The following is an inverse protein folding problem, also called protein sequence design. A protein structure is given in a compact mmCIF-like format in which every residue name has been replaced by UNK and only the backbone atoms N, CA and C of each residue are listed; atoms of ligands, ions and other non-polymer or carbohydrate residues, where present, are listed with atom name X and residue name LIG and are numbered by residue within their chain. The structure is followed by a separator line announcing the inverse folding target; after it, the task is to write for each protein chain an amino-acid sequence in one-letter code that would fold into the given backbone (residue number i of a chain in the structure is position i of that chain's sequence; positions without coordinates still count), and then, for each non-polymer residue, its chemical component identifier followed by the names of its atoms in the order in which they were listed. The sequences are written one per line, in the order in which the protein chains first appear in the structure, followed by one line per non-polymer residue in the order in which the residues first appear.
data_IF_110302441994
#
_entry.id   IF_110302441994
#
_cell.length_a   1.000
_cell.length_b   1.000
_cell.length_c   1.000
_cell.angle_alpha   90.00
_cell.angle_beta   90.00
_cell.angle_gamma   90.00
#
_symmetry.space_group_name_H-M   'P 1'
#
loop_
_entity.id
_entity.type
_entity.pdbx_description
1 polymer ?
#
# COMPACT_ATOMS: atom_id res chain seq x y z
N UNK A 1 -3.30 15.07 -31.41
CA UNK A 1 -2.86 14.14 -30.34
C UNK A 1 -2.61 14.64 -29.17
N UNK A 2 -2.93 13.06 -28.37
CA UNK A 2 -3.05 13.29 -26.73
C UNK A 2 -1.37 13.93 -26.61
N UNK A 3 -1.23 14.74 -25.38
CA UNK A 3 -0.58 15.18 -25.13
C UNK A 3 0.39 14.57 -23.56
N UNK A 4 1.10 14.09 -23.50
CA UNK A 4 1.65 13.21 -22.55
C UNK A 4 2.67 14.41 -21.73
N UNK A 5 2.30 14.65 -20.34
CA UNK A 5 3.05 15.42 -19.69
C UNK A 5 3.66 14.74 -18.02
N UNK A 6 4.75 14.90 -17.57
CA UNK A 6 5.33 14.29 -16.41
C UNK A 6 4.91 15.46 -15.42
N UNK A 7 4.60 16.45 -14.93
CA UNK A 7 4.60 17.27 -13.32
C UNK A 7 5.51 16.24 -13.01
N UNK A 8 6.81 17.42 -11.99
CA UNK A 8 7.42 17.71 -11.34
C UNK A 8 7.50 18.34 -10.41
N UNK A 9 8.18 18.51 -9.18
CA UNK A 9 8.80 19.74 -8.04
C UNK A 9 10.51 19.57 -7.86
N UNK A 10 10.98 20.00 -7.97
CA UNK A 10 12.40 20.10 -7.62
C UNK A 10 12.94 21.54 -6.76
N UNK A 11 13.48 20.88 -5.70
CA UNK A 11 13.96 21.71 -4.79
C UNK A 11 15.68 21.60 -4.56
N UNK A 12 16.29 22.93 -4.43
CA UNK A 12 17.77 23.30 -4.48
C UNK A 12 18.04 23.92 -3.54
N UNK A 13 18.38 22.71 -2.49
CA UNK A 13 18.88 24.15 -1.17
C UNK A 13 20.16 24.68 -1.05
N UNK A 14 19.89 25.94 -1.01
CA UNK A 14 21.59 26.96 -1.40
C UNK A 14 22.43 26.26 -0.34
N UNK A 15 22.40 25.46 0.86
CA UNK A 15 23.88 24.53 1.88
C UNK A 15 23.68 23.30 0.78
N UNK A 16 23.76 23.23 0.02
CA UNK A 16 23.92 21.29 -0.40
C UNK A 16 24.88 20.97 -0.36
N UNK A 17 24.48 19.84 0.47
CA UNK A 17 25.94 18.67 1.17
C UNK A 17 26.07 17.59 -0.29
N UNK A 18 25.80 17.70 -1.21
CA UNK A 18 26.40 16.84 -2.26
C UNK A 18 26.02 15.73 -2.74
N UNK A 19 24.29 16.06 -1.92
CA UNK A 19 23.52 14.44 -2.13
C UNK A 19 21.79 15.01 -2.61
N UNK A 20 21.54 14.16 -3.63
CA UNK A 20 20.24 13.78 -4.27
C UNK A 20 18.94 13.00 -3.63
N UNK A 21 17.87 12.80 -3.67
CA UNK A 21 17.05 12.25 -3.38
C UNK A 21 15.70 12.66 -4.38
N UNK A 22 15.16 10.77 -4.92
CA UNK A 22 14.19 11.26 -5.42
C UNK A 22 13.12 10.58 -4.25
N UNK A 23 11.70 11.80 -4.48
CA UNK A 23 10.98 11.16 -3.74
C UNK A 23 10.01 10.67 -4.28
N UNK A 24 9.56 9.03 -4.22
CA UNK A 24 8.70 8.72 -4.47
C UNK A 24 7.10 9.19 -3.73
N UNK A 25 6.17 9.06 -4.16
CA UNK A 25 5.08 9.40 -3.55
C UNK A 25 4.03 8.32 -3.46
N UNK A 26 2.92 8.77 -2.50
CA UNK A 26 2.18 7.53 -2.26
C UNK A 26 0.65 7.30 -3.01
N UNK A 27 0.01 6.56 -2.39
CA UNK A 27 -1.33 6.37 -3.13
C UNK A 27 -0.91 5.81 -4.51
N UNK A 28 -1.96 6.46 -5.58
CA UNK A 28 -1.71 6.12 -6.97
C UNK A 28 -0.86 7.11 -8.10
N UNK A 29 -0.47 7.90 -7.15
CA UNK A 29 0.17 9.13 -7.35
C UNK A 29 -1.07 10.52 -8.20
N UNK A 30 -0.44 10.97 -9.34
CA UNK A 30 -1.60 11.94 -9.89
C UNK A 30 -1.48 13.71 -8.70
N UNK A 31 -0.96 13.60 -7.98
CA UNK A 31 -0.73 14.88 -7.02
C UNK A 31 0.99 15.12 -7.31
N UNK A 32 0.99 16.24 -7.85
CA UNK A 32 2.64 17.16 -7.45
C UNK A 32 3.09 17.05 -5.73
N UNK A 33 3.34 16.31 -4.86
CA UNK A 33 3.47 16.90 -3.42
C UNK A 33 4.71 17.69 -3.55
N UNK A 34 5.12 18.17 -2.39
CA UNK A 34 5.66 19.05 -2.06
C UNK A 34 7.43 18.28 -2.17
N UNK A 35 8.32 18.91 -2.68
CA UNK A 35 9.79 17.86 -2.86
C UNK A 35 10.43 18.20 -1.71
N UNK A 36 10.31 17.87 -0.27
CA UNK A 36 10.95 18.18 0.88
C UNK A 36 11.92 16.81 0.82
N UNK A 37 11.52 15.68 0.56
CA UNK A 37 12.48 14.25 1.04
C UNK A 37 11.89 14.04 2.01
N UNK A 38 10.29 13.70 2.67
CA UNK A 38 10.00 13.24 3.56
C UNK A 38 9.59 11.75 2.71
N UNK A 39 10.26 10.28 3.48
CA UNK A 39 10.21 9.49 2.85
C UNK A 39 9.68 8.81 4.24
N UNK A 40 8.38 8.16 4.49
CA UNK A 40 8.04 7.30 5.30
C UNK A 40 7.20 8.06 6.56
N UNK A 41 8.24 8.42 7.35
CA UNK A 41 7.77 9.42 8.77
C UNK A 41 9.15 10.08 8.89
N UNK A 42 8.65 11.20 9.65
CA UNK A 42 9.48 13.16 9.63
C UNK A 42 8.88 14.11 9.41
N UNK A 43 9.14 15.26 10.48
CA UNK A 43 8.88 15.87 10.63
C UNK A 43 9.29 17.14 9.45
N UNK A 44 9.10 18.26 9.45
CA UNK A 44 9.41 19.04 8.62
C UNK A 44 10.51 19.67 8.77
N UNK A 45 11.59 19.45 10.02
CA UNK A 45 12.86 19.59 10.56
C UNK A 45 13.49 18.34 10.49
N UNK A 46 12.94 17.61 9.61
CA UNK A 46 14.00 15.85 9.33
C UNK A 46 13.47 15.53 8.27
N UNK A 47 13.31 16.17 6.85
CA UNK A 47 13.44 15.56 5.60
C UNK A 47 14.65 16.11 4.74
N UNK A 48 14.94 15.35 3.99
CA UNK A 48 15.92 15.54 3.40
C UNK A 48 16.52 16.46 2.74
N UNK A 49 15.49 17.57 2.49
CA UNK A 49 15.64 19.04 1.93
C UNK A 49 16.24 19.75 3.02
N UNK A 50 15.57 19.35 4.38
CA UNK A 50 16.49 20.27 5.20
C UNK A 50 17.90 20.05 5.66
N UNK A 51 18.05 18.57 5.72
CA UNK A 51 19.51 17.90 5.49
C UNK A 51 20.25 18.24 4.68
N UNK A 52 19.73 19.07 3.46
CA UNK A 52 20.78 19.78 2.51
C UNK A 52 20.85 19.32 1.17
N UNK A 53 19.71 17.90 0.71
CA UNK A 53 19.66 17.26 -0.16
C UNK A 53 18.88 17.83 -1.24
N UNK A 54 19.33 17.77 -2.36
CA UNK A 54 18.53 18.13 -3.95
C UNK A 54 17.64 17.34 -3.84
N UNK A 55 16.38 17.96 -3.71
CA UNK A 55 14.87 16.58 -3.65
C UNK A 55 13.98 16.81 -5.37
N UNK A 56 14.04 15.90 -5.73
CA UNK A 56 12.67 16.03 -6.86
C UNK A 56 11.44 14.78 -6.57
N UNK A 57 10.60 15.37 -6.95
CA UNK A 57 8.99 15.08 -6.64
C UNK A 57 8.16 15.07 -8.01
N UNK A 58 7.16 13.72 -8.63
CA UNK A 58 6.34 14.11 -9.11
C UNK A 58 4.99 13.05 -9.60
N UNK A 59 4.15 13.44 -10.38
CA UNK A 59 2.63 13.62 -10.55
C UNK A 59 2.74 11.88 -11.11
N UNK A 60 3.71 11.37 -11.21
CA UNK A 60 4.60 10.35 -11.85
C UNK A 60 3.00 10.27 -13.89
N UNK A 61 2.97 11.34 -14.24
CA UNK A 61 2.71 11.73 -15.63
C UNK A 61 0.79 11.34 -15.34
N UNK A 62 0.32 11.79 -14.90
CA UNK A 62 -1.03 12.11 -14.78
C UNK A 62 -1.98 12.34 -13.45
N UNK A 63 -3.15 13.44 -13.85
CA UNK A 63 -3.76 14.21 -12.79
C UNK A 63 -4.71 13.24 -11.79
N UNK A 64 -4.62 13.65 -10.54
CA UNK A 64 -5.51 12.72 -9.89
C UNK A 64 -6.93 12.54 -9.77
N UNK A 65 -7.50 13.93 -10.94
CA UNK A 65 -8.84 13.30 -11.41
C UNK A 65 -9.21 12.18 -12.67
N UNK A 66 -7.88 11.75 -12.83
CA UNK A 66 -8.26 10.44 -14.04
C UNK A 66 -7.84 9.41 -13.36
N UNK A 67 -7.84 9.19 -11.88
CA UNK A 67 -7.69 7.82 -11.19
C UNK A 67 -9.12 7.77 -10.96
N UNK A 68 -9.04 5.89 -11.05
CA UNK A 68 -8.14 4.97 -11.69
C UNK A 68 -8.03 4.99 -13.36
N UNK A 69 -8.95 5.29 -13.63
CA UNK A 69 -8.86 5.63 -15.25
C UNK A 69 -7.52 5.95 -16.12
N UNK A 70 -6.12 6.57 -15.67
CA UNK A 70 -5.69 6.78 -16.44
C UNK A 70 -4.96 5.68 -16.82
N UNK A 71 -5.42 4.23 -15.97
CA UNK A 71 -4.63 3.15 -16.12
C UNK A 71 -5.31 2.42 -17.43
N UNK A 72 -6.30 2.84 -18.04
CA UNK A 72 -6.73 2.27 -19.76
C UNK A 72 -5.48 3.11 -20.82
N UNK A 73 -5.06 4.13 -20.16
CA UNK A 73 -4.20 4.40 -21.54
C UNK A 73 -2.42 3.67 -21.57
N UNK A 74 -2.12 3.13 -22.02
CA UNK A 74 -0.71 2.35 -22.16
C UNK A 74 0.49 3.04 -22.05
N UNK A 75 0.32 4.25 -22.52
CA UNK A 75 1.53 5.51 -22.01
C UNK A 75 1.53 5.66 -20.60
N UNK A 76 0.14 6.72 -20.10
CA UNK A 76 0.04 6.54 -18.82
C UNK A 76 0.89 5.50 -18.45
N UNK A 77 -0.08 4.24 -18.13
CA UNK A 77 0.90 3.34 -17.30
C UNK A 77 2.03 3.30 -17.33
N UNK A 78 2.35 2.89 -18.58
CA UNK A 78 4.00 3.32 -18.51
C UNK A 78 5.06 4.43 -17.81
N UNK A 79 4.56 5.49 -17.97
CA UNK A 79 4.72 6.66 -16.74
C UNK A 79 4.28 6.41 -15.57
N UNK A 80 3.21 5.97 -14.75
CA UNK A 80 3.11 5.40 -13.67
C UNK A 80 4.19 4.31 -13.20
N UNK A 81 4.01 3.44 -14.13
CA UNK A 81 4.62 2.09 -14.02
C UNK A 81 6.52 2.42 -13.52
N UNK A 82 7.35 3.05 -14.76
CA UNK A 82 8.68 3.61 -14.39
C UNK A 82 8.79 4.60 -15.50
N UNK A 83 8.12 5.08 -16.48
CA UNK A 83 8.49 6.38 -17.21
C UNK A 83 9.22 7.39 -16.81
N UNK A 84 8.18 7.69 -15.45
CA UNK A 84 8.47 9.05 -14.79
C UNK A 84 9.87 9.08 -13.98
N UNK A 85 10.58 8.14 -13.46
CA UNK A 85 11.38 8.02 -12.62
C UNK A 85 12.54 7.74 -13.39
N UNK A 86 12.48 6.92 -14.79
CA UNK A 86 13.24 6.76 -16.01
C UNK A 86 13.64 8.08 -16.31
N UNK A 87 12.84 9.02 -17.09
CA UNK A 87 12.88 9.90 -17.31
C UNK A 87 13.57 10.88 -16.41
N UNK A 88 13.20 11.74 -15.04
CA UNK A 88 13.23 12.60 -14.41
C UNK A 88 14.74 12.14 -13.43
N UNK A 89 14.95 11.22 -13.73
CA UNK A 89 16.34 11.09 -12.70
C UNK A 89 17.71 11.94 -13.53
N UNK A 90 17.54 11.63 -14.63
CA UNK A 90 19.35 11.84 -16.01
C UNK A 90 18.44 13.97 -15.47
N UNK A 91 17.58 13.87 -15.79
CA UNK A 91 17.28 15.38 -16.13
C UNK A 91 17.79 16.14 -14.66
N UNK A 92 17.07 15.46 -13.59
CA UNK A 92 17.13 15.98 -11.82
C UNK A 92 18.86 16.20 -12.37
N UNK A 93 19.81 15.24 -12.07
CA UNK A 93 20.91 15.06 -12.53
C UNK A 93 21.66 16.41 -12.95
N UNK A 94 20.98 16.68 -14.37
CA UNK A 94 21.83 17.46 -14.79
C UNK A 94 21.19 18.78 -14.26
N UNK A 95 20.17 19.10 -13.97
CA UNK A 95 19.54 20.91 -13.13
C UNK A 95 20.50 21.02 -12.33
N UNK A 96 20.95 19.85 -11.23
CA UNK A 96 21.98 19.89 -10.21
C UNK A 96 23.10 20.23 -11.00
N UNK A 97 23.64 19.86 -12.09
CA UNK A 97 24.68 20.36 -12.38
C UNK A 97 24.85 21.77 -13.30
N UNK A 98 23.69 22.13 -13.23
CA UNK A 98 23.65 22.92 -13.98
C UNK A 98 23.70 24.32 -12.38
N UNK A 99 23.20 24.07 -11.43
CA UNK A 99 22.76 24.95 -10.17
C UNK A 99 24.31 24.85 -9.90
N UNK A 100 24.64 23.71 -9.66
CA UNK A 100 25.93 23.70 -8.42
C UNK A 100 27.35 23.65 -9.26
N UNK A 101 27.07 23.23 -10.16
CA UNK A 101 28.85 23.20 -11.15
C UNK A 101 29.05 21.45 -11.50
N UNK A 102 28.69 20.48 -10.84
CA UNK A 102 28.91 19.49 -10.36
C UNK A 102 27.57 18.36 -10.38
N UNK A 103 27.59 17.49 -10.66
CA UNK A 103 26.62 15.97 -10.61
C UNK A 103 27.04 15.80 -9.05
N UNK A 104 25.83 15.26 -8.31
CA UNK A 104 25.66 14.77 -6.86
C UNK A 104 26.50 13.46 -6.85
N UNK A 105 27.65 14.23 -5.48
CA UNK A 105 28.24 13.19 -5.12
C UNK A 105 27.48 11.53 -4.85
N UNK A 106 26.25 12.00 -4.38
CA UNK A 106 25.50 10.18 -3.88
C UNK A 106 24.05 10.58 -4.46
N UNK A 107 23.36 9.90 -4.66
CA UNK A 107 22.32 9.76 -5.34
C UNK A 107 21.04 8.59 -4.68
N UNK A 108 20.35 8.62 -4.28
CA UNK A 108 19.13 8.12 -3.75
C UNK A 108 17.91 7.76 -4.01
N UNK A 109 17.17 7.22 -4.01
CA UNK A 109 15.71 6.94 -4.17
C UNK A 109 14.80 6.46 -3.01
N UNK A 110 13.74 6.97 -2.68
CA UNK A 110 12.92 6.63 -2.00
C UNK A 110 11.55 7.04 -1.78
N UNK A 111 10.69 6.27 -0.80
CA UNK A 111 9.36 5.65 -0.56
C UNK A 111 8.97 5.14 0.30
N UNK A 112 7.47 5.54 0.49
CA UNK A 112 6.83 4.20 1.16
C UNK A 112 5.18 4.33 0.17
N UNK A 113 4.75 2.77 0.62
CA UNK A 113 3.73 2.38 0.15
C UNK A 113 3.82 2.58 -1.21
N UNK A 114 3.41 2.96 -2.12
CA UNK A 114 3.62 2.97 -3.54
C UNK A 114 4.81 3.63 -3.79
N UNK A 115 4.94 4.59 -3.04
CA UNK A 115 7.09 5.59 -3.37
C UNK A 115 7.93 4.48 -2.64
N UNK A 116 7.38 3.37 -1.87
CA UNK A 116 8.21 2.13 -1.99
C UNK A 116 8.28 1.44 -3.53
N UNK A 117 7.61 1.22 -3.89
CA UNK A 117 7.51 0.87 -5.38
C UNK A 117 8.22 1.34 -6.36
N UNK A 118 7.92 2.37 -6.33
CA UNK A 118 8.36 3.59 -7.13
C UNK A 118 10.43 3.25 -6.87
N UNK A 119 10.55 3.09 -5.47
CA UNK A 119 12.18 2.59 -4.97
C UNK A 119 12.58 1.60 -5.81
N UNK A 120 11.69 -0.39 -5.07
CA UNK A 120 12.23 -1.16 -6.25
C UNK A 120 12.09 -0.77 -7.25
N UNK A 121 11.57 -0.16 -8.05
CA UNK A 121 11.96 0.11 -9.55
C UNK A 121 13.23 0.69 -9.98
N UNK A 122 13.16 1.92 -9.37
CA UNK A 122 15.01 2.28 -9.17
C UNK A 122 15.81 1.36 -8.93
N UNK A 123 15.73 0.36 -8.06
CA UNK A 123 16.42 -0.62 -7.76
C UNK A 123 16.80 -1.89 -9.12
N UNK A 124 15.48 -1.94 -9.42
CA UNK A 124 15.26 -3.05 -11.05
C UNK A 124 16.12 -2.37 -12.30
N UNK A 125 15.49 -0.85 -12.51
CA UNK A 125 15.84 -0.56 -13.84
C UNK A 125 16.89 0.64 -13.92
N UNK A 126 17.10 0.92 -12.43
CA UNK A 126 18.46 2.08 -12.51
C UNK A 126 19.41 2.18 -11.27
N UNK A 127 19.26 0.97 -11.18
CA UNK A 127 20.58 0.08 -10.18
C UNK A 127 21.98 0.79 -10.12
N UNK A 128 22.11 1.56 -11.23
CA UNK A 128 23.49 2.30 -11.73
C UNK A 128 23.24 3.69 -11.36
N UNK A 129 21.93 4.26 -11.52
CA UNK A 129 21.52 5.65 -11.15
C UNK A 129 22.03 6.44 -9.53
N UNK A 130 21.56 5.24 -8.58
CA UNK A 130 21.56 5.31 -7.50
C UNK A 130 22.44 4.71 -6.59
N UNK A 131 22.81 5.13 -5.80
CA UNK A 131 24.13 4.78 -4.34
C UNK A 131 23.18 4.01 -3.24
N UNK A 132 22.09 4.38 -2.97
CA UNK A 132 20.97 3.76 -1.64
C UNK A 132 19.27 4.04 -2.36
N UNK A 133 18.71 2.99 -2.02
CA UNK A 133 16.80 3.10 -2.23
C UNK A 133 16.42 2.41 -0.84
N UNK A 134 15.67 3.47 -0.46
CA UNK A 134 14.86 2.77 0.35
C UNK A 134 12.98 2.85 0.21
N UNK A 135 13.07 1.79 0.13
CA UNK A 135 11.66 0.69 -0.09
C UNK A 135 11.10 0.55 0.92
N UNK A 136 10.53 1.84 1.73
CA UNK A 136 9.30 1.22 2.71
C UNK A 136 7.41 1.24 2.49
N UNK A 137 7.51 -0.16 3.20
CA UNK A 137 6.66 -0.85 3.31
C UNK A 137 5.72 -1.16 1.34
N UNK A 138 6.57 -1.46 0.88
CA UNK A 138 6.61 -1.14 -0.91
C UNK A 138 5.33 -1.98 -1.06
N UNK A 139 4.64 -1.16 -2.35
CA UNK A 139 3.26 -1.80 -2.75
C UNK A 139 4.16 -2.69 -4.26
N UNK A 140 3.53 -4.29 -3.54
CA UNK A 140 3.97 -5.46 -4.37
C UNK A 140 3.43 -6.29 -4.71
N UNK A 141 3.47 -6.90 -6.06
CA UNK A 141 2.88 -7.84 -7.09
C UNK A 141 1.14 -7.01 -6.62
N UNK A 142 0.85 -5.36 -7.75
CA UNK A 142 0.20 -5.27 -7.15
C UNK A 142 -1.25 -5.34 -8.00
N UNK A 143 -0.97 -6.13 -9.72
CA UNK A 143 -2.33 -6.64 -10.24
C UNK A 143 -2.87 -7.79 -9.36
N UNK A 144 -2.03 -9.02 -8.90
CA UNK A 144 -2.53 -9.78 -7.74
C UNK A 144 -3.09 -9.41 -6.40
N UNK A 145 -2.76 -8.15 -5.64
CA UNK A 145 -3.22 -7.47 -4.87
C UNK A 145 -4.47 -6.95 -4.80
N UNK A 146 -4.76 -6.70 -6.22
CA UNK A 146 -5.84 -6.25 -6.79
C UNK A 146 -7.00 -6.52 -6.93
N UNK A 147 -6.75 -7.98 -7.91
CA UNK A 147 -7.39 -9.10 -7.75
C UNK A 147 -7.66 -10.00 -6.18
N UNK A 148 -7.09 -9.57 -5.44
CA UNK A 148 -7.32 -9.89 -3.79
C UNK A 148 -8.43 -8.98 -3.62
N UNK A 149 -8.30 -7.77 -3.39
CA UNK A 149 -8.84 -6.86 -3.40
C UNK A 149 -10.39 -6.97 -4.24
N UNK A 150 -10.77 -7.10 -5.31
CA UNK A 150 -11.86 -7.34 -5.97
C UNK A 150 -12.41 -8.80 -5.50
N UNK A 151 -11.85 -9.34 -5.38
CA UNK A 151 -12.41 -11.11 -4.62
C UNK A 151 -13.06 -10.46 -3.55
N UNK A 152 -12.54 -9.88 -2.17
CA UNK A 152 -12.58 -9.56 -0.98
C UNK A 152 -14.13 -8.59 -1.52
N UNK A 153 -14.50 -7.61 -1.95
CA UNK A 153 -15.73 -7.01 -2.06
C UNK A 153 -16.52 -8.03 -2.83
N UNK A 154 -16.20 -8.91 -3.71
CA UNK A 154 -17.22 -9.85 -4.22
C UNK A 154 -17.68 -10.48 -2.82
N UNK A 155 -16.90 -10.68 -1.96
CA UNK A 155 -17.71 -11.65 -1.07
C UNK A 155 -18.28 -10.94 0.01
N UNK A 156 -18.13 -9.90 0.27
CA UNK A 156 -18.59 -9.25 1.20
C UNK A 156 -20.15 -8.84 0.63
N UNK A 157 -20.12 -8.46 -0.63
CA UNK A 157 -21.12 -8.26 -1.21
C UNK A 157 -22.13 -9.22 -1.50
N UNK A 158 -22.19 -10.73 -1.13
CA UNK A 158 -22.95 -11.54 -0.68
C UNK A 158 -23.53 -11.40 0.14
N UNK A 159 -22.95 -10.95 1.89
CA UNK A 159 -23.70 -10.82 3.27
C UNK A 159 -24.02 -9.21 3.12
N UNK A 160 -23.85 -8.47 2.43
CA UNK A 160 -24.18 -6.90 2.52
C UNK A 160 -25.68 -6.87 2.78
N UNK A 161 -25.90 -6.52 4.02
CA UNK A 161 -27.50 -5.78 3.30
C UNK A 161 -27.84 -4.79 2.85
N UNK A 162 -26.61 -3.69 2.27
CA UNK A 162 -27.06 -3.01 1.10
C UNK A 162 -25.82 -3.37 0.04
N UNK A 163 -26.00 -3.45 -1.20
CA UNK A 163 -25.42 -3.78 -2.00
C UNK A 163 -24.03 -2.75 -2.84
N UNK A 164 -24.51 -1.60 -2.58
CA UNK A 164 -23.59 -0.62 -2.65
C UNK A 164 -23.13 -0.13 -1.59
N UNK A 165 -23.39 -0.42 -0.14
CA UNK A 165 -22.64 -0.38 0.44
C UNK A 165 -21.17 -1.38 1.48
N UNK A 166 -20.75 -1.83 1.29
CA UNK A 166 -20.14 -3.28 1.82
C UNK A 166 -19.74 -3.04 3.09
N UNK A 167 -20.00 -1.83 3.55
CA UNK A 167 -20.10 -1.77 5.10
C UNK A 167 -20.90 -2.47 6.00
N UNK A 168 -22.25 -2.80 5.30
CA UNK A 168 -23.29 -3.26 6.17
C UNK A 168 -22.90 -5.16 5.85
N UNK A 169 -21.71 -5.32 5.49
CA UNK A 169 -21.78 -7.03 5.27
C UNK A 169 -21.51 -7.10 6.95
N UNK A 170 -20.11 -6.63 7.80
CA UNK A 170 -19.92 -7.25 8.88
C UNK A 170 -20.30 -5.79 9.60
N UNK A 171 -21.25 -5.27 10.51
CA UNK A 171 -21.43 -4.31 11.92
C UNK A 171 -19.83 -4.42 12.77
N UNK A 172 -20.17 -2.86 13.49
CA UNK A 172 -18.71 -2.74 14.08
C UNK A 172 -18.86 -4.23 15.27
N UNK A 173 -20.12 -3.96 15.68
CA UNK A 173 -20.41 -5.07 16.59
C UNK A 173 -19.89 -6.78 16.22
N UNK A 174 -20.64 -7.36 14.96
CA UNK A 174 -20.17 -8.54 14.03
C UNK A 174 -18.77 -8.29 14.51
N UNK A 175 -17.91 -7.65 13.45
CA UNK A 175 -16.32 -7.80 13.31
C UNK A 175 -15.88 -7.69 15.14
N UNK A 176 -16.61 -6.87 15.84
CA UNK A 176 -15.65 -7.40 17.91
C UNK A 176 -16.07 -8.59 18.03
N UNK A 177 -17.02 -9.58 17.62
CA UNK A 177 -17.22 -10.74 17.99
C UNK A 177 -15.90 -11.82 17.17
N UNK A 178 -15.76 -11.27 15.89
CA UNK A 178 -14.63 -12.09 15.47
C UNK A 178 -13.44 -11.89 15.71
N UNK A 179 -13.12 -10.34 16.25
CA UNK A 179 -11.51 -10.07 17.12
C UNK A 179 -11.64 -10.67 18.18
N UNK A 180 -12.58 -10.66 19.12
CA UNK A 180 -12.87 -11.39 20.21
C UNK A 180 -11.90 -13.18 19.76
N UNK A 181 -13.56 -13.48 19.45
CA UNK A 181 -12.94 -14.88 18.93
C UNK A 181 -11.47 -15.00 18.31
N UNK A 182 -10.70 -14.52 17.46
CA UNK A 182 -9.61 -14.24 17.03
C UNK A 182 -8.61 -14.19 18.25
N UNK A 183 -8.77 -13.14 19.17
CA UNK A 183 -7.70 -12.67 19.91
C UNK A 183 -7.86 -13.70 21.75
N UNK A 184 -9.13 -15.04 21.87
CA UNK A 184 -9.31 -15.82 22.96
C UNK A 184 -8.49 -16.74 21.96
N UNK A 185 -7.64 -17.27 21.25
CA UNK A 185 -7.57 -18.09 20.49
C UNK A 185 -5.58 -17.92 20.36
N UNK A 186 -5.84 -16.67 19.80
CA UNK A 186 -4.10 -16.38 19.69
C UNK A 186 -3.32 -14.96 20.17
N UNK A 187 -4.02 -14.83 21.04
CA UNK A 187 -3.00 -13.39 21.75
C UNK A 187 -2.21 -13.55 22.76
N UNK A 188 -1.79 -14.51 23.36
CA UNK A 188 -0.65 -14.81 24.12
C UNK A 188 0.19 -16.54 23.68
N UNK A 189 -0.11 -16.68 21.60
CA UNK A 189 0.55 -17.74 21.33
C UNK A 189 2.23 -16.81 21.09
N UNK A 190 2.42 -15.79 21.05
CA UNK A 190 3.83 -14.89 21.05
C UNK A 190 4.42 -14.77 22.26
N UNK A 191 3.41 -15.13 23.32
CA UNK A 191 3.99 -15.35 24.79
C UNK A 191 3.41 -14.14 25.73
N UNK A 192 2.59 -12.96 24.67
CA UNK A 192 2.28 -12.05 25.84
C UNK A 192 0.85 -12.11 25.45
N UNK A 193 -0.24 -11.24 26.42
CA UNK A 193 -1.45 -11.18 26.16
C UNK A 193 -1.65 -9.56 25.94
N UNK A 194 -1.40 -9.20 24.90
CA UNK A 194 -1.33 -7.34 24.76
C UNK A 194 -2.56 -7.25 23.70
N UNK A 195 -3.95 -8.07 22.99
CA UNK A 195 -4.06 -7.45 22.36
C UNK A 195 -3.78 -8.04 20.57
N UNK A 196 -2.42 -8.07 20.36
CA UNK A 196 -1.93 -7.94 18.90
C UNK A 196 -1.73 -9.70 18.56
N UNK A 197 -1.84 -10.31 17.07
CA UNK A 197 -1.67 -11.65 17.04
C UNK A 197 0.21 -11.56 16.43
N UNK A 198 0.93 -11.67 16.59
CA UNK A 198 2.39 -11.78 15.98
C UNK A 198 2.91 -12.98 15.83
N UNK A 199 2.27 -13.86 16.51
CA UNK A 199 2.91 -15.65 16.08
C UNK A 199 1.19 -15.59 15.32
N UNK A 200 1.55 -15.10 13.76
CA UNK A 200 0.57 -15.14 12.34
C UNK A 200 0.51 -16.91 11.85
N UNK A 201 1.62 -17.45 12.40
CA UNK A 201 1.86 -19.21 11.63
C UNK A 201 1.02 -20.01 13.29
N UNK A 202 0.87 -19.85 14.31
CA UNK A 202 0.49 -20.25 15.60
C UNK A 202 -0.76 -20.08 15.62
N UNK A 203 -1.67 -19.11 15.01
CA UNK A 203 -2.49 -18.44 14.84
C UNK A 203 -3.49 -19.50 13.78
N UNK A 204 -2.97 -19.29 12.84
CA UNK A 204 -3.60 -20.38 11.69
C UNK A 204 -4.01 -21.70 12.16
N UNK A 205 -2.87 -22.11 12.95
CA UNK A 205 -3.60 -23.57 13.55
C UNK A 205 -3.97 -23.75 14.75
N UNK A 206 -4.40 -22.99 15.62
CA UNK A 206 -5.02 -22.73 16.71
C UNK A 206 -6.35 -22.06 16.45
N UNK A 207 -6.59 -21.16 15.59
CA UNK A 207 -7.80 -20.56 14.64
C UNK A 207 -8.25 -20.97 13.85
N UNK A 208 -9.73 -21.94 13.95
CA UNK A 208 -10.96 -22.16 13.03
C UNK A 208 -12.13 -21.36 12.84
N UNK A 209 -12.24 -20.66 11.77
CA UNK A 209 -13.35 -19.65 12.29
C UNK A 209 -15.01 -20.26 12.03
N UNK A 210 -14.89 -21.27 11.81
CA UNK A 210 -16.40 -22.22 11.43
C UNK A 210 -16.53 -22.77 12.93
N UNK A 211 -15.50 -22.76 13.92
CA UNK A 211 -15.73 -23.63 15.30
C UNK A 211 -15.10 -22.45 16.47
N UNK A 212 -14.41 -21.14 16.25
CA UNK A 212 -14.42 -20.33 17.28
C UNK A 212 -15.69 -19.11 17.25
N UNK A 213 -16.05 -18.78 16.49
CA UNK A 213 -16.62 -17.55 16.23
C UNK A 213 -17.99 -18.09 16.57
N UNK A 214 -19.26 -17.38 17.22
CA UNK A 214 -20.11 -17.89 17.16
C UNK A 214 -21.45 -17.53 16.31
N UNK A 215 -21.96 -18.66 15.94
CA UNK A 215 -22.98 -18.74 15.33
C UNK A 215 -24.53 -18.25 15.56
N UNK A 216 -25.07 -17.26 14.87
CA UNK A 216 -26.50 -17.15 15.45
C UNK A 216 -27.15 -17.87 15.05
N UNK A 217 -28.23 -18.48 15.90
CA UNK A 217 -29.41 -18.91 16.18
C UNK A 217 -30.78 -18.69 15.30
N UNK A 218 -30.36 -17.02 15.03
CA UNK A 218 -31.65 -17.05 14.17
C UNK A 218 -31.93 -15.42 13.45
N UNK A 219 -31.68 -14.80 14.25
CA UNK A 219 -31.41 -13.03 13.59
C UNK A 219 -30.08 -12.83 13.79
N UNK A 220 -29.56 -11.45 13.22
CA UNK A 220 -28.18 -11.06 13.75
C UNK A 220 -28.92 -10.04 14.15
N UNK A 221 -27.57 -10.28 15.70
CA UNK A 221 -27.96 -9.39 16.62
C UNK A 221 -26.68 -8.18 17.22
N UNK A 222 -25.91 -8.74 16.26
CA UNK A 222 -24.39 -8.24 16.76
C UNK A 222 -23.97 -9.10 17.55
N UNK A 223 -23.79 -10.55 17.99
CA UNK A 223 -23.71 -10.75 19.39
C UNK A 223 -23.32 -12.23 18.68
N UNK A 224 -23.49 -12.23 17.47
CA UNK A 224 -22.96 -13.54 16.40
C UNK A 224 -22.79 -13.15 15.18
N UNK A 225 -22.32 -14.36 14.35
CA UNK A 225 -22.19 -14.10 12.79
C UNK A 225 -23.32 -15.36 12.31
N UNK A 226 -23.66 -14.78 11.07
CA UNK A 226 -24.33 -16.15 10.68
C UNK A 226 -23.20 -17.34 10.06
N UNK A 227 -24.22 -18.17 9.17
CA UNK A 227 -23.59 -18.89 9.02
C UNK A 227 -22.51 -18.75 6.95
N UNK A 228 -23.19 -17.75 6.65
CA UNK A 228 -22.76 -16.85 5.56
C UNK A 228 -21.97 -16.27 5.50
N UNK A 229 -22.17 -15.53 6.79
CA UNK A 229 -21.09 -14.81 6.82
C UNK A 229 -19.75 -15.23 7.60
N UNK A 230 -19.83 -16.33 8.18
CA UNK A 230 -18.57 -17.45 8.40
C UNK A 230 -17.66 -17.69 7.36
N UNK A 231 -18.48 -18.41 5.80
CA UNK A 231 -17.96 -19.13 4.86
C UNK A 231 -17.44 -17.72 3.81
N UNK A 232 -18.23 -16.54 3.94
CA UNK A 232 -17.32 -15.48 3.28
C UNK A 232 -16.17 -14.85 4.14
N UNK A 233 -15.96 -15.09 5.75
CA UNK A 233 -14.81 -14.50 5.74
C UNK A 233 -13.81 -15.57 5.54
N UNK A 234 -14.12 -17.02 5.76
CA UNK A 234 -13.34 -17.89 5.36
C UNK A 234 -12.97 -17.61 4.19
N UNK A 235 -13.47 -17.73 3.04
CA UNK A 235 -12.76 -17.59 1.86
C UNK A 235 -12.09 -16.35 1.65
N UNK A 236 -12.62 -15.10 2.23
CA UNK A 236 -11.58 -13.76 2.22
C UNK A 236 -10.20 -14.24 2.87
N UNK A 237 -10.16 -14.83 4.18
CA UNK A 237 -8.55 -15.48 4.83
C UNK A 237 -8.15 -15.88 3.78
N UNK A 238 -8.72 -17.03 3.20
CA UNK A 238 -8.14 -18.11 2.45
C UNK A 238 -7.56 -17.25 1.41
N UNK A 239 -8.03 -16.66 0.48
CA UNK A 239 -7.39 -15.34 -0.44
C UNK A 239 -8.11 -16.22 -1.69
N UNK A 240 -8.05 -15.14 -3.07
CA UNK A 240 -8.83 -15.98 -4.03
C UNK A 240 -7.80 -17.10 -4.68
N UNK A 241 -9.01 -18.00 -5.16
CA UNK A 241 -8.25 -19.22 -6.17
C UNK A 241 -8.88 -19.12 -7.39
N UNK A 242 -8.01 -19.60 -8.70
CA UNK A 242 -8.62 -19.88 -9.48
C UNK A 242 -9.91 -21.05 -9.51
N UNK A 243 -10.08 -21.26 -10.84
CA UNK A 243 -11.21 -22.15 -11.15
C UNK A 243 -10.83 -23.75 -11.16
N UNK A 244 -9.34 -23.88 -11.19
CA UNK A 244 -8.80 -25.35 -10.31
C UNK A 244 -8.44 -25.53 -9.21
N UNK A 245 -8.60 -24.06 -8.38
CA UNK A 245 -8.65 -24.27 -6.88
C UNK A 245 -6.93 -23.88 -6.86
N UNK A 246 -6.26 -23.10 -7.45
CA UNK A 246 -4.35 -22.73 -7.36
C UNK A 246 -4.94 -20.97 -7.05
N UNK A 247 -3.94 -20.94 -5.64
CA UNK A 247 -3.94 -19.61 -4.96
C UNK A 247 -3.25 -18.74 -5.75
N UNK A 248 -3.93 -17.40 -6.46
CA UNK A 248 -4.15 -16.23 -7.13
C UNK A 248 -2.93 -15.08 -5.92
N UNK A 249 -3.23 -15.62 -4.35
CA UNK A 249 -2.13 -14.18 -3.82
C UNK A 249 -2.48 -14.92 -2.47
N UNK A 250 -1.65 -14.38 -1.69
CA UNK A 250 -1.42 -14.88 0.07
C UNK A 250 -3.28 -15.02 0.29
N UNK A 251 -2.70 -15.81 1.40
CA UNK A 251 -3.74 -15.58 3.03
C UNK A 251 -3.83 -14.47 3.29
N UNK A 252 -4.79 -14.03 3.98
CA UNK A 252 -4.72 -13.36 5.14
C UNK A 252 -4.49 -13.78 6.23
N UNK A 253 -3.66 -12.47 7.06
CA UNK A 253 -3.26 -13.27 8.43
C UNK A 253 -4.90 -12.96 9.37
N UNK A 254 -4.92 -13.71 10.40
CA UNK A 254 -6.07 -13.46 11.00
C UNK A 254 -5.86 -12.26 12.13
N UNK A 255 -6.37 -11.12 12.29
CA UNK A 255 -5.78 -10.01 12.77
C UNK A 255 -7.33 -9.53 13.16
N UNK A 256 -6.94 -9.04 14.58
CA UNK A 256 -8.13 -8.48 15.06
C UNK A 256 -8.03 -7.00 14.99
N UNK A 257 -7.22 -6.27 14.43
CA UNK A 257 -7.20 -4.63 13.82
C UNK A 257 -8.40 -4.67 12.84
N UNK A 258 -9.30 -5.84 12.63
CA UNK A 258 -10.66 -5.36 11.70
C UNK A 258 -11.57 -5.04 12.37
N UNK A 259 -11.33 -4.52 13.27
CA UNK A 259 -12.48 -3.33 13.81
C UNK A 259 -12.34 -1.93 13.93
N UNK A 260 -10.91 -1.54 12.90
CA UNK A 260 -10.48 -0.25 12.82
C UNK A 260 -11.45 0.65 11.47
N UNK A 261 -11.44 1.78 11.54
CA UNK A 261 -12.17 2.04 10.53
C UNK A 261 -11.69 1.84 8.96
N UNK A 262 -10.76 1.43 8.55
CA UNK A 262 -10.45 1.37 7.58
C UNK A 262 -10.61 -0.14 6.97
N UNK A 263 -11.31 -1.24 7.65
CA UNK A 263 -11.40 -2.21 7.33
C UNK A 263 -12.33 -2.72 6.59
N UNK A 264 -13.81 -2.11 5.82
CA UNK A 264 -14.83 -1.84 5.41
C UNK A 264 -14.60 -1.15 4.16
#
# INVERSE_FOLDING_TARGET
GQTYQIGFEMRLPIDWNGRFLYQGNGGTDGNLVPATGQVGSGGPLTNALHDGFAVISSDAGHNTSQNPMFGLDPQARINYGYGAITKLTPMAKNLIKAAYGKLPDRSYAGGTSNGGRHAMIAATRLGDQYDGILASTPGFHLPRAAAAQLYTAQQLRRVATDENDLSTALTLSERKVLAKAILDQCDALDGVADGLVQDVEACRTAFDIHKHVPVCSSTRDGTCLSTEQIDVLANIYRGPVNSAGQALYATQPFDPGLVGSNWA
#
